data_IF_370832904836
#
_entry.id   IF_370832904836
#
_cell.length_a   1.000
_cell.length_b   1.000
_cell.length_c   1.000
_cell.angle_alpha   90.00
_cell.angle_beta   90.00
_cell.angle_gamma   90.00
#
_symmetry.space_group_name_H-M   'P 1'
#
loop_
_entity.id
_entity.type
_entity.pdbx_description
1 polymer ?
#
# COMPACT_ATOMS: atom_id res chain seq x y z
N UNK A 1 -14.23 -2.51 -3.59
CA UNK A 1 -14.06 -2.85 -2.61
C UNK A 1 -14.57 -1.44 -1.45
N UNK A 2 -15.76 -2.12 -0.62
CA UNK A 2 -16.22 -0.93 0.22
C UNK A 2 -14.90 -1.22 1.53
N UNK A 3 -14.85 0.25 1.90
CA UNK A 3 -14.16 0.34 3.20
C UNK A 3 -14.03 1.72 3.32
N UNK A 4 -14.20 2.39 4.69
CA UNK A 4 -14.87 3.81 5.28
C UNK A 4 -12.92 4.95 4.68
N UNK A 5 -13.38 5.29 3.82
CA UNK A 5 -12.12 6.09 3.37
C UNK A 5 -12.34 7.42 4.04
N UNK A 6 -13.29 8.03 4.50
CA UNK A 6 -13.30 9.23 5.59
C UNK A 6 -12.79 8.69 6.88
N UNK A 7 -12.85 7.57 7.59
CA UNK A 7 -12.37 7.22 8.51
C UNK A 7 -10.99 7.07 8.39
N UNK A 8 -10.26 5.97 7.45
CA UNK A 8 -9.23 5.77 7.55
C UNK A 8 -7.78 7.21 7.38
N UNK A 9 -8.76 8.75 6.76
CA UNK A 9 -8.59 10.04 6.26
C UNK A 9 -7.73 10.37 7.44
N UNK A 10 -8.87 10.35 7.89
CA UNK A 10 -8.90 10.66 10.18
C UNK A 10 -8.22 10.31 10.87
N UNK A 11 -7.88 9.10 10.40
CA UNK A 11 -6.61 8.14 10.98
C UNK A 11 -5.24 8.40 10.90
N UNK A 12 -4.86 8.69 9.34
CA UNK A 12 -3.63 9.23 9.15
C UNK A 12 -3.54 10.64 9.28
N UNK A 13 -4.38 11.89 9.09
CA UNK A 13 -4.52 12.76 9.95
C UNK A 13 -4.00 12.96 11.36
N UNK A 14 -4.49 11.99 11.80
CA UNK A 14 -4.03 11.94 13.75
C UNK A 14 -2.99 11.81 14.01
N UNK A 15 -2.37 10.50 12.94
CA UNK A 15 -1.08 10.17 13.37
C UNK A 15 -0.09 10.32 12.42
N UNK A 16 -0.06 11.21 11.83
CA UNK A 16 0.67 11.82 10.79
C UNK A 16 0.51 13.21 10.73
N UNK A 17 1.98 13.79 10.65
CA UNK A 17 2.17 15.37 10.01
C UNK A 17 2.23 15.31 8.31
N UNK A 18 1.57 15.66 7.53
CA UNK A 18 2.00 15.60 6.20
C UNK A 18 2.32 17.42 6.06
N UNK A 19 3.16 17.32 5.09
CA UNK A 19 4.18 15.99 4.65
C UNK A 19 4.84 15.14 5.17
N UNK A 20 5.16 13.83 5.18
CA UNK A 20 5.88 12.96 5.90
C UNK A 20 6.35 11.90 5.46
N UNK A 21 7.27 11.13 5.67
CA UNK A 21 7.79 9.81 5.53
C UNK A 21 6.35 9.16 5.48
N UNK A 22 5.93 8.27 4.68
CA UNK A 22 4.84 6.85 4.99
C UNK A 22 5.63 6.18 4.53
N UNK A 23 5.22 4.82 5.24
CA UNK A 23 5.69 3.43 4.92
C UNK A 23 4.05 2.32 4.34
N UNK A 24 4.56 1.81 3.49
CA UNK A 24 3.22 1.11 2.90
C UNK A 24 3.78 -0.25 3.04
N UNK A 25 2.70 -0.94 2.96
CA UNK A 25 3.16 -2.54 3.03
C UNK A 25 2.05 -3.30 2.85
N UNK A 26 2.75 -4.39 1.80
CA UNK A 26 0.86 -4.95 1.34
C UNK A 26 1.38 -6.37 0.89
N UNK A 27 0.66 -7.20 1.02
CA UNK A 27 0.75 -8.70 1.19
C UNK A 27 -0.36 -9.00 -0.26
N UNK A 28 0.16 -9.84 -1.01
CA UNK A 28 -0.56 -10.27 -2.02
C UNK A 28 -0.47 -11.71 -2.85
N UNK A 29 -0.67 -12.47 -3.22
CA UNK A 29 -0.77 -13.67 -4.04
C UNK A 29 0.04 -13.57 -4.45
N UNK A 30 1.11 -14.71 -4.43
CA UNK A 30 2.55 -14.25 -5.72
C UNK A 30 2.19 -14.17 -6.95
N UNK A 31 1.09 -14.93 -7.61
CA UNK A 31 0.48 -14.77 -9.12
C UNK A 31 0.05 -13.15 -9.08
N UNK A 32 -0.26 -12.08 -8.23
CA UNK A 32 -0.65 -10.65 -8.35
C UNK A 32 0.34 -9.42 -8.31
N UNK A 33 2.01 -10.35 -8.05
CA UNK A 33 3.22 -9.27 -8.10
C UNK A 33 2.91 -8.58 -8.85
N UNK A 34 2.98 -8.94 -10.07
CA UNK A 34 3.49 -7.74 -11.64
C UNK A 34 2.43 -6.63 -11.45
N UNK A 35 1.45 -7.38 -11.09
CA UNK A 35 0.04 -6.31 -11.29
C UNK A 35 0.14 -5.56 -10.01
N UNK A 36 0.74 -5.41 -9.04
CA UNK A 36 0.73 -4.67 -7.73
C UNK A 36 1.96 -3.72 -8.42
N UNK A 37 3.43 -4.31 -8.66
CA UNK A 37 4.44 -3.72 -8.80
C UNK A 37 4.30 -2.41 -10.42
N UNK A 38 3.48 -2.56 -11.04
CA UNK A 38 2.88 -1.91 -11.86
C UNK A 38 2.13 -0.41 -11.38
N UNK A 39 1.55 -0.87 -10.63
CA UNK A 39 0.39 0.12 -9.65
C UNK A 39 1.12 1.16 -8.61
N UNK A 40 2.35 0.81 -8.46
CA UNK A 40 3.25 1.42 -7.05
C UNK A 40 3.95 2.04 -8.10
N UNK A 41 4.54 3.48 -7.27
CA UNK A 41 5.53 4.56 -7.71
C UNK A 41 6.38 3.87 -7.63
N UNK A 42 7.68 4.37 -8.57
CA UNK A 42 8.97 4.07 -9.26
C UNK A 42 9.67 4.48 -8.09
N UNK A 43 9.77 3.68 -6.86
CA UNK A 43 10.57 4.20 -5.83
C UNK A 43 11.11 2.57 -5.55
N UNK A 44 12.37 2.33 -4.47
CA UNK A 44 13.31 1.38 -3.93
C UNK A 44 11.98 -0.03 -3.13
N UNK A 45 11.37 -0.62 -3.87
CA UNK A 45 10.59 -1.80 -3.05
C UNK A 45 11.33 -2.55 -2.27
N UNK A 46 11.02 -2.84 -1.18
CA UNK A 46 11.41 -4.24 -0.42
C UNK A 46 10.47 -5.20 -0.84
N UNK A 47 11.02 -6.71 -1.27
CA UNK A 47 10.31 -7.88 -1.31
C UNK A 47 10.60 -8.64 -0.86
N UNK A 48 9.38 -9.24 -0.05
CA UNK A 48 9.62 -10.82 0.51
C UNK A 48 9.11 -12.05 -0.16
N UNK A 49 9.03 -13.24 0.06
CA UNK A 49 8.58 -14.12 -0.39
C UNK A 49 8.05 -14.48 0.67
N UNK A 50 6.74 -15.38 0.85
CA UNK A 50 6.59 -16.47 2.04
C UNK A 50 7.42 -17.43 1.45
N UNK A 51 7.42 -18.19 3.70
CA UNK A 51 8.28 -19.38 3.48
C UNK A 51 7.71 -20.42 2.03
N UNK A 52 6.09 -20.66 1.98
CA UNK A 52 5.26 -21.80 1.02
C UNK A 52 5.26 -20.92 -0.56
N UNK A 53 6.05 -20.07 -0.70
CA UNK A 53 5.87 -19.44 -1.81
C UNK A 53 4.64 -18.95 -2.40
N UNK A 54 3.48 -19.08 -1.48
CA UNK A 54 2.02 -18.27 -1.93
C UNK A 54 2.18 -16.97 -1.47
N UNK A 55 2.90 -16.59 -1.29
CA UNK A 55 2.37 -14.88 -0.88
C UNK A 55 3.73 -13.97 -0.89
N UNK A 56 3.47 -12.73 -1.36
CA UNK A 56 4.98 -11.63 -1.04
C UNK A 56 4.11 -10.63 -0.51
N UNK A 57 5.61 -10.30 0.62
CA UNK A 57 4.98 -8.68 0.92
C UNK A 57 5.97 -7.77 0.02
N UNK A 58 5.11 -6.60 0.17
CA UNK A 58 5.95 -5.45 -0.61
C UNK A 58 6.21 -4.34 0.02
N UNK A 59 7.03 -3.95 0.48
CA UNK A 59 7.11 -2.95 1.58
C UNK A 59 8.11 -1.72 0.96
N UNK A 60 7.17 -0.17 0.90
CA UNK A 60 7.73 0.86 0.42
C UNK A 60 8.01 2.24 0.86
N UNK A 61 8.75 2.87 1.38
CA UNK A 61 8.87 4.45 1.56
C UNK A 61 8.70 5.25 1.17
N UNK A 62 8.04 6.40 1.31
CA UNK A 62 8.38 7.59 0.39
C UNK A 62 7.56 8.73 1.09
N UNK A 63 8.27 10.02 0.35
CA UNK A 63 7.30 11.34 1.31
C UNK A 63 5.86 11.40 0.29
N UNK A 64 5.41 11.49 1.43
CA UNK A 64 3.65 11.96 0.63
C UNK A 64 3.22 12.97 1.44
N UNK A 65 2.68 13.77 0.21
CA UNK A 65 2.43 15.12 0.62
C UNK A 65 1.31 15.42 1.76
N UNK A 66 0.17 14.48 1.11
CA UNK A 66 -0.93 14.69 2.02
C UNK A 66 -1.79 13.51 2.00
N UNK A 67 -2.70 12.81 3.23
CA UNK A 67 -3.61 12.03 3.45
C UNK A 67 -3.92 11.72 2.13
N UNK A 68 -4.95 12.58 1.48
CA UNK A 68 -5.35 12.09 0.02
C UNK A 68 -4.33 11.62 -1.14
N UNK A 69 -3.31 11.76 -1.27
CA UNK A 69 -2.59 10.86 -1.76
C UNK A 69 -2.06 9.82 -0.93
N UNK A 70 -2.04 9.42 -0.34
CA UNK A 70 -2.03 8.27 0.55
C UNK A 70 -2.93 7.44 0.03
N UNK A 71 -4.47 8.01 0.61
CA UNK A 71 -5.39 7.49 0.21
C UNK A 71 -5.43 6.62 -1.95
N UNK A 72 -4.96 8.01 -2.39
CA UNK A 72 -5.07 7.59 -3.91
C UNK A 72 -4.35 6.36 -4.27
N UNK A 73 -3.05 5.64 -3.52
CA UNK A 73 -2.36 4.44 -3.71
C UNK A 73 -3.13 3.34 -3.11
N UNK A 74 -3.83 3.54 -2.00
CA UNK A 74 -4.60 2.36 -1.04
C UNK A 74 -5.61 2.06 -2.38
N UNK A 75 -6.83 3.45 -2.86
CA UNK A 75 -7.63 3.22 -3.80
C UNK A 75 -7.19 2.43 -5.04
N UNK A 76 -5.98 2.44 -5.58
CA UNK A 76 -5.77 1.39 -6.56
C UNK A 76 -4.78 0.41 -6.71
N UNK A 77 -4.45 -0.07 -5.49
CA UNK A 77 -3.90 -1.25 -5.03
C UNK A 77 -5.33 -2.18 -4.36
N UNK A 78 -6.17 -1.78 -3.98
CA UNK A 78 -7.19 -2.41 -3.51
C UNK A 78 -8.63 -3.01 -4.72
N UNK A 79 -7.84 -2.14 -6.02
CA UNK A 79 -8.53 -3.07 -7.16
C UNK A 79 -7.81 -4.54 -7.17
N UNK A 80 -6.67 -4.83 -6.70
CA UNK A 80 -6.25 -6.32 -6.83
C UNK A 80 -6.54 -7.09 -6.24
N UNK A 81 -7.57 -8.24 -6.53
CA UNK A 81 -8.08 -9.48 -5.81
C UNK A 81 -6.81 -9.85 -4.76
N UNK A 82 -7.03 -10.05 -3.41
CA UNK A 82 -6.37 -10.72 -2.41
C UNK A 82 -5.38 -9.69 -1.66
N UNK A 83 -5.43 -8.89 -2.01
CA UNK A 83 -4.53 -7.85 -1.29
C UNK A 83 -4.91 -7.58 -0.20
N UNK A 84 -4.05 -6.99 0.75
CA UNK A 84 -3.65 -7.06 2.21
C UNK A 84 -2.70 -5.68 2.44
N UNK A 85 -3.41 -4.93 3.10
CA UNK A 85 -2.59 -3.72 3.65
C UNK A 85 -2.49 -3.89 5.36
N UNK A 86 -1.20 -3.63 5.53
CA UNK A 86 -1.01 -3.88 7.12
C UNK A 86 -0.67 -2.73 7.35
#
# INVERSE_FOLDING_TARGET
MNWDVQQFKEKLEANHDFPCNYMFKFIVPLKKREALIDLLPKVALKIKTSANNKFISITLRMEMESSDKVIDIYNQVYQIEGIIAI
#
